data_IF_847151177791
#
_entry.id   IF_847151177791
#
_cell.length_a   1.000
_cell.length_b   1.000
_cell.length_c   1.000
_cell.angle_alpha   90.00
_cell.angle_beta   90.00
_cell.angle_gamma   90.00
#
_symmetry.space_group_name_H-M   'P 1'
#
loop_
_entity.id
_entity.type
_entity.pdbx_description
1 polymer ?
#
# COMPACT_ATOMS: atom_id res chain seq x y z
N UNK A 1 -2.55 30.85 -25.73
CA UNK A 1 -1.63 30.62 -25.31
C UNK A 1 -0.79 30.33 -24.16
N UNK A 2 -0.60 29.42 -23.42
CA UNK A 2 0.05 29.72 -21.92
C UNK A 2 1.62 30.58 -22.38
N UNK A 3 2.11 31.31 -21.39
CA UNK A 3 3.40 31.34 -21.61
C UNK A 3 4.21 30.23 -21.14
N UNK A 4 5.73 30.68 -21.76
CA UNK A 4 6.87 29.55 -21.70
C UNK A 4 7.22 29.30 -20.04
N UNK A 5 7.25 30.25 -19.38
CA UNK A 5 7.05 30.14 -18.23
C UNK A 5 5.97 29.24 -17.25
N UNK A 6 5.13 29.62 -17.92
CA UNK A 6 3.89 28.80 -17.30
C UNK A 6 3.89 27.10 -17.92
N UNK A 7 3.85 27.11 -18.88
CA UNK A 7 4.09 25.58 -19.42
C UNK A 7 5.35 25.37 -18.32
N UNK A 8 6.39 25.82 -18.26
CA UNK A 8 7.70 25.24 -17.73
C UNK A 8 7.02 24.91 -15.85
N UNK A 9 6.63 25.45 -15.29
CA UNK A 9 5.97 25.58 -14.06
C UNK A 9 5.01 24.24 -14.28
N UNK A 10 4.21 24.43 -14.94
CA UNK A 10 3.22 22.62 -15.50
C UNK A 10 3.88 21.68 -15.59
N UNK A 11 5.46 21.62 -16.62
CA UNK A 11 5.73 20.65 -16.11
C UNK A 11 6.70 19.96 -15.33
N UNK A 12 7.19 21.00 -14.55
CA UNK A 12 8.17 20.62 -13.40
C UNK A 12 6.71 20.29 -12.10
N UNK A 13 5.54 20.61 -12.19
CA UNK A 13 4.58 20.03 -11.23
C UNK A 13 4.32 18.61 -11.54
N UNK A 14 3.92 18.27 -12.89
CA UNK A 14 4.06 17.04 -13.68
C UNK A 14 4.95 16.03 -12.87
N UNK A 15 5.81 16.75 -13.11
CA UNK A 15 7.09 15.63 -12.63
C UNK A 15 6.95 15.55 -11.19
N UNK A 16 6.88 16.76 -10.52
CA UNK A 16 7.06 16.12 -9.05
C UNK A 16 5.83 15.05 -8.57
N UNK A 17 4.74 15.81 -8.85
CA UNK A 17 3.54 14.57 -8.87
C UNK A 17 4.05 12.96 -8.81
N UNK A 18 4.68 12.71 -9.91
CA UNK A 18 5.13 11.04 -10.53
C UNK A 18 5.98 10.86 -9.65
N UNK A 19 7.17 11.90 -9.09
CA UNK A 19 8.24 11.61 -8.80
C UNK A 19 7.57 11.03 -7.33
N UNK A 20 6.64 11.93 -7.04
CA UNK A 20 6.20 11.77 -5.23
C UNK A 20 5.63 10.28 -5.16
N UNK A 21 4.18 10.10 -6.44
CA UNK A 21 4.19 8.81 -6.06
C UNK A 21 5.30 7.74 -6.23
N UNK A 22 6.07 7.73 -6.51
CA UNK A 22 6.97 6.94 -6.97
C UNK A 22 7.59 6.24 -5.44
N UNK A 23 7.87 7.73 -4.42
CA UNK A 23 8.13 7.79 -3.11
C UNK A 23 7.21 7.26 -2.30
N UNK A 24 5.61 7.87 -2.88
CA UNK A 24 4.63 7.41 -1.54
C UNK A 24 4.51 5.50 -1.86
N UNK A 25 4.94 5.08 -2.99
CA UNK A 25 5.38 3.34 -3.42
C UNK A 25 6.04 3.01 -2.81
N UNK A 26 7.23 3.22 -2.96
CA UNK A 26 8.61 2.83 -1.85
C UNK A 26 8.48 2.71 -0.85
N UNK A 27 7.76 4.10 -0.24
CA UNK A 27 7.73 4.10 1.32
C UNK A 27 6.72 3.28 2.18
N UNK A 28 5.58 3.47 1.41
CA UNK A 28 4.62 2.23 1.89
C UNK A 28 4.69 0.73 1.81
N UNK A 29 5.16 0.57 0.69
CA UNK A 29 6.42 -0.96 0.41
C UNK A 29 6.46 -1.31 1.71
N UNK A 30 7.90 -0.66 1.83
CA UNK A 30 8.62 -0.55 3.02
C UNK A 30 8.22 -1.04 4.14
N UNK A 31 6.94 -0.37 4.56
CA UNK A 31 6.50 -0.51 6.28
C UNK A 31 5.69 -1.81 5.96
N UNK A 32 5.05 -1.81 4.68
CA UNK A 32 4.05 -3.36 4.56
C UNK A 32 4.86 -4.46 4.56
N UNK A 33 5.83 -4.51 3.87
CA UNK A 33 6.86 -5.57 3.96
C UNK A 33 7.51 -6.22 5.48
N UNK A 34 7.61 -5.12 5.97
CA UNK A 34 8.32 -5.22 7.58
C UNK A 34 6.96 -6.21 8.15
N UNK A 35 5.87 -5.56 8.35
CA UNK A 35 4.78 -6.08 9.02
C UNK A 35 4.05 -7.35 8.30
N UNK A 36 4.38 -7.25 7.07
CA UNK A 36 3.61 -8.49 6.10
C UNK A 36 4.47 -10.09 6.49
N UNK A 37 6.24 -9.56 7.21
CA UNK A 37 6.80 -10.63 7.35
C UNK A 37 6.80 -10.64 9.20
N UNK A 38 6.20 -10.06 9.74
CA UNK A 38 6.17 -9.95 11.11
C UNK A 38 5.02 -10.76 11.67
N UNK A 39 3.68 -10.56 11.08
CA UNK A 39 2.12 -10.83 11.09
C UNK A 39 2.15 -12.36 10.62
N UNK A 40 2.66 -12.55 9.12
CA UNK A 40 3.53 -14.13 8.90
C UNK A 40 4.46 -15.01 9.26
N UNK A 41 5.43 -14.64 9.86
CA UNK A 41 5.96 -15.60 11.09
C UNK A 41 5.25 -15.80 12.53
N UNK A 42 4.27 -15.06 12.68
CA UNK A 42 3.45 -15.44 14.35
C UNK A 42 2.22 -16.40 13.12
N UNK A 43 1.72 -16.54 12.26
CA UNK A 43 0.80 -17.29 12.20
C UNK A 43 1.05 -18.50 11.59
N UNK A 44 2.63 -18.78 11.20
CA UNK A 44 2.67 -19.78 10.97
C UNK A 44 3.47 -20.43 12.19
N UNK A 45 3.78 -19.97 13.23
CA UNK A 45 4.08 -20.63 14.74
C UNK A 45 2.96 -20.76 15.19
N UNK A 46 1.50 -20.43 14.95
CA UNK A 46 0.30 -20.88 15.94
C UNK A 46 0.05 -22.23 16.21
N UNK A 47 -0.02 -22.41 17.20
CA UNK A 47 -0.67 -23.80 18.22
C UNK A 47 -1.49 -24.30 18.73
N UNK A 48 -2.66 -23.50 18.58
CA UNK A 48 -3.89 -23.42 19.05
C UNK A 48 -3.73 -23.14 20.41
N UNK A 49 -2.90 -22.17 20.87
CA UNK A 49 -3.27 -21.28 21.97
C UNK A 49 -3.50 -19.91 21.67
N UNK A 50 -4.49 -19.29 22.25
CA UNK A 50 -4.92 -18.02 22.63
C UNK A 50 -4.62 -17.33 22.96
N UNK A 51 -3.62 -17.28 23.24
CA UNK A 51 -2.41 -16.12 23.49
C UNK A 51 -1.42 -15.53 22.31
N UNK A 52 -1.15 -16.56 21.19
CA UNK A 52 -0.42 -16.43 19.73
C UNK A 52 -1.91 -15.77 18.63
N UNK A 53 -3.20 -16.30 18.92
CA UNK A 53 -4.06 -15.26 18.14
C UNK A 53 -3.94 -13.50 18.45
N UNK A 54 -4.02 -13.77 20.15
CA UNK A 54 -4.34 -12.23 20.35
C UNK A 54 -2.97 -11.41 19.78
N UNK A 55 -2.01 -12.38 19.57
CA UNK A 55 -1.07 -11.47 19.34
C UNK A 55 -0.98 -11.00 17.93
N UNK A 56 -1.27 -11.87 16.96
CA UNK A 56 -1.43 -12.02 15.70
C UNK A 56 -2.29 -10.88 15.15
N UNK A 57 -3.58 -10.75 16.13
CA UNK A 57 -4.59 -9.89 16.21
C UNK A 57 -4.13 -7.94 16.37
N UNK A 58 -2.98 -8.09 17.95
CA UNK A 58 -2.54 -6.61 18.01
C UNK A 58 -1.82 -6.70 16.56
N UNK A 59 -0.61 -6.67 15.92
CA UNK A 59 0.08 -6.99 15.18
C UNK A 59 -0.69 -6.65 13.84
N UNK A 60 -1.89 -7.13 13.68
CA UNK A 60 -2.56 -6.68 12.34
C UNK A 60 -3.35 -5.37 12.65
N UNK A 61 -3.95 -5.32 13.85
CA UNK A 61 -4.29 -3.94 14.34
C UNK A 61 -3.59 -2.86 14.21
N UNK A 62 -2.07 -3.12 14.42
CA UNK A 62 -1.38 -2.33 14.75
C UNK A 62 -0.95 -1.70 13.20
N UNK A 63 -0.62 -2.76 11.93
CA UNK A 63 -1.23 -2.50 10.77
C UNK A 63 -1.99 -1.73 10.42
N UNK A 64 -3.28 -1.99 10.74
CA UNK A 64 -4.36 -1.32 10.28
C UNK A 64 -4.23 0.34 10.60
N UNK A 65 -4.12 0.61 11.84
CA UNK A 65 -3.72 2.03 11.87
C UNK A 65 -2.73 2.75 11.29
N UNK A 66 -2.02 1.69 10.82
CA UNK A 66 -0.75 2.63 9.61
C UNK A 66 -1.61 2.59 8.22
N UNK A 67 -2.05 1.67 7.62
CA UNK A 67 -3.02 1.51 6.94
C UNK A 67 -4.13 2.88 6.50
N UNK A 68 -4.15 3.42 7.78
CA UNK A 68 -5.31 4.47 7.86
C UNK A 68 -4.68 6.16 7.09
N UNK A 69 -2.59 5.92 7.49
CA UNK A 69 -1.56 7.01 7.07
C UNK A 69 -2.06 7.09 4.95
N UNK A 70 -2.60 5.94 4.88
CA UNK A 70 -2.40 5.90 3.53
C UNK A 70 -3.65 6.57 2.83
N UNK A 71 -4.64 7.22 3.43
CA UNK A 71 -5.44 7.76 3.08
C UNK A 71 -4.81 9.94 2.75
N UNK A 72 -3.55 9.92 3.49
CA UNK A 72 -3.25 11.21 3.17
C UNK A 72 -2.30 10.88 1.90
N UNK A 73 -1.80 9.17 1.13
CA UNK A 73 -1.17 9.24 -0.17
C UNK A 73 -2.51 9.31 -0.78
N UNK A 74 -3.11 9.88 -1.55
CA UNK A 74 -4.75 9.80 -2.18
C UNK A 74 -4.45 8.70 -3.34
N UNK A 75 -3.11 9.14 -4.23
CA UNK A 75 -2.71 8.72 -5.35
C UNK A 75 -2.99 6.98 -4.97
N UNK A 76 -2.12 6.73 -3.86
CA UNK A 76 -2.39 5.32 -3.54
C UNK A 76 -3.17 4.91 -3.22
N UNK A 77 -4.32 5.49 -2.29
CA UNK A 77 -5.96 5.26 -2.27
C UNK A 77 -6.44 4.83 -3.10
N UNK A 78 -6.50 6.28 -4.52
CA UNK A 78 -7.27 5.81 -5.20
C UNK A 78 -7.55 4.53 -6.33
N UNK A 79 -5.73 3.81 -6.11
CA UNK A 79 -5.66 2.78 -6.99
C UNK A 79 -5.91 1.37 -6.08
N UNK A 80 -6.24 1.61 -4.52
CA UNK A 80 -6.30 0.85 -3.82
C UNK A 80 -7.85 0.56 -3.37
N UNK A 81 -8.66 1.46 -3.43
CA UNK A 81 -10.07 1.33 -3.07
C UNK A 81 -10.93 0.11 -3.45
N UNK A 82 -11.18 -0.15 -4.52
CA UNK A 82 -11.53 -1.83 -5.02
C UNK A 82 -10.98 -2.92 -4.49
N UNK A 83 -9.38 -2.93 -3.89
CA UNK A 83 -9.08 -3.62 -3.35
C UNK A 83 -9.06 -3.93 -2.01
N UNK A 84 -10.12 -2.42 -0.89
CA UNK A 84 -10.29 -2.42 0.15
C UNK A 84 -11.88 -3.44 0.41
N UNK A 85 -12.90 -2.55 -0.79
CA UNK A 85 -14.18 -2.74 -0.76
C UNK A 85 -14.10 -4.51 -1.41
N UNK A 86 -13.49 -5.09 -1.93
CA UNK A 86 -13.39 -6.85 -2.11
C UNK A 86 -12.86 -7.06 -0.54
N UNK A 87 -11.91 -6.79 0.33
CA UNK A 87 -11.23 -6.96 1.40
C UNK A 87 -12.68 -7.28 2.21
N UNK A 88 -12.97 -5.88 2.43
CA UNK A 88 -14.14 -5.51 3.11
C UNK A 88 -15.90 -6.99 3.21
N UNK A 89 -16.19 -7.18 2.00
CA UNK A 89 -16.85 -7.85 1.69
C UNK A 89 -16.32 -9.80 1.95
N UNK A 90 -15.57 -9.97 2.07
CA UNK A 90 -14.75 -11.10 2.35
C UNK A 90 -14.51 -11.17 3.72
N UNK A 91 -13.74 -9.94 4.96
CA UNK A 91 -13.95 -9.91 6.28
C UNK A 91 -15.87 -10.17 6.51
N UNK A 92 -16.72 -9.63 5.98
CA UNK A 92 -18.28 -9.68 6.28
C UNK A 92 -18.41 -11.10 6.50
N UNK A 93 -18.37 -11.73 5.54
CA UNK A 93 -18.31 -13.52 5.52
C UNK A 93 -18.06 -13.94 6.48
N UNK A 94 -16.81 -14.07 7.19
CA UNK A 94 -16.04 -14.38 8.35
C UNK A 94 -17.02 -14.12 9.60
N UNK A 95 -17.34 -12.53 9.93
CA UNK A 95 -17.91 -11.92 10.72
C UNK A 95 -19.22 -12.97 11.11
N UNK A 96 -20.06 -13.40 9.84
CA UNK A 96 -21.12 -14.02 10.21
C UNK A 96 -21.04 -15.49 10.11
N UNK A 97 -19.84 -16.23 10.49
CA UNK A 97 -19.87 -17.17 10.66
C UNK A 97 -20.16 -17.62 12.27
N UNK A 98 -21.03 -18.45 12.91
CA UNK A 98 -21.62 -18.57 14.36
C UNK A 98 -20.64 -19.51 14.96
N UNK A 99 -19.59 -19.37 15.58
CA UNK A 99 -18.61 -20.84 16.30
C UNK A 99 -19.48 -21.50 16.99
N UNK A 100 -19.54 -22.53 17.68
CA UNK A 100 -20.36 -23.58 18.03
C UNK A 100 -19.37 -23.85 19.71
N UNK A 101 -18.15 -24.47 18.85
CA UNK A 101 -17.19 -24.67 19.77
C UNK A 101 -15.82 -23.87 19.98
N UNK A 102 -14.76 -24.33 20.92
CA UNK A 102 -13.76 -23.29 21.08
C UNK A 102 -12.65 -23.48 20.14
N UNK A 103 -12.88 -24.82 18.99
CA UNK A 103 -12.07 -24.97 17.94
C UNK A 103 -12.84 -24.57 16.44
N UNK A 104 -13.92 -24.04 16.60
CA UNK A 104 -14.89 -23.30 15.36
C UNK A 104 -14.27 -22.09 15.40
N UNK A 105 -14.24 -21.00 17.03
CA UNK A 105 -14.08 -19.84 16.83
C UNK A 105 -12.12 -19.59 16.84
N UNK A 106 -11.17 -21.10 17.19
CA UNK A 106 -10.18 -20.64 16.89
C UNK A 106 -9.98 -20.81 15.50
N UNK A 107 -10.54 -21.55 14.73
CA UNK A 107 -10.60 -21.83 13.15
C UNK A 107 -10.86 -20.76 12.09
N UNK A 108 -11.97 -19.77 12.92
CA UNK A 108 -12.68 -18.49 12.63
C UNK A 108 -11.61 -17.63 12.84
N UNK A 109 -10.67 -17.19 13.79
CA UNK A 109 -10.18 -16.38 14.41
C UNK A 109 -8.94 -16.74 12.83
N UNK A 110 -8.42 -18.02 12.63
CA UNK A 110 -7.33 -18.55 11.86
C UNK A 110 -7.71 -17.81 10.37
N UNK A 111 -8.83 -17.91 9.49
CA UNK A 111 -9.61 -17.28 8.34
C UNK A 111 -9.48 -16.03 8.74
N UNK A 112 -9.53 -15.57 9.39
CA UNK A 112 -9.44 -13.89 9.79
C UNK A 112 -8.01 -13.12 9.55
N UNK A 113 -6.99 -14.05 10.41
CA UNK A 113 -6.17 -13.66 10.57
C UNK A 113 -5.00 -14.02 8.64
N UNK A 114 -5.66 -14.97 7.77
CA UNK A 114 -5.32 -15.17 7.40
C UNK A 114 -5.74 -14.50 5.83
N UNK A 115 -7.25 -14.07 6.03
CA UNK A 115 -7.84 -13.35 5.02
C UNK A 115 -6.64 -11.99 5.01
N UNK A 116 -6.39 -11.02 6.44
CA UNK A 116 -5.70 -9.96 6.42
C UNK A 116 -4.35 -10.07 5.37
N UNK A 117 -3.61 -11.43 5.84
CA UNK A 117 -2.53 -11.29 5.13
C UNK A 117 -2.37 -11.62 3.81
N UNK A 118 -3.82 -12.22 3.19
CA UNK A 118 -3.61 -11.87 1.89
C UNK A 118 -3.79 -11.14 1.22
N UNK A 119 -4.93 -10.04 1.98
CA UNK A 119 -4.52 -8.94 1.83
C UNK A 119 -3.59 -7.72 1.38
N UNK A 120 -2.79 -8.06 2.45
CA UNK A 120 -1.27 -7.43 2.46
C UNK A 120 -0.89 -7.63 1.25
N UNK A 121 -0.67 -9.24 0.87
CA UNK A 121 0.04 -9.21 -0.52
C UNK A 121 -0.32 -8.95 -1.93
N UNK A 122 -1.89 -8.88 -2.08
CA UNK A 122 -2.45 -8.27 -2.95
C UNK A 122 -1.98 -6.78 -2.81
N UNK A 123 -2.03 -5.74 -1.61
CA UNK A 123 -1.24 -4.21 -1.73
C UNK A 123 -0.47 -3.92 -2.22
N UNK A 124 0.68 -5.15 -1.62
CA UNK A 124 1.88 -5.62 -2.28
C UNK A 124 2.07 -5.16 -3.86
N UNK A 125 1.35 -6.54 -4.20
CA UNK A 125 1.57 -6.44 -5.50
C UNK A 125 1.13 -5.13 -6.39
N UNK A 126 -0.10 -4.76 -6.11
CA UNK A 126 -0.54 -3.44 -6.78
C UNK A 126 0.36 -2.03 -6.54
N UNK A 127 0.84 -2.15 -5.47
CA UNK A 127 1.71 -0.99 -4.93
C UNK A 127 2.91 -0.93 -6.28
N UNK A 128 3.45 -2.63 -6.36
CA UNK A 128 4.88 -2.65 -6.88
C UNK A 128 4.34 -2.63 -8.21
N UNK A 129 3.05 -2.66 -9.37
CA UNK A 129 2.97 -2.72 -10.24
C UNK A 129 2.97 -1.07 -10.51
N UNK A 130 2.61 -0.42 -9.87
CA UNK A 130 1.93 1.32 -9.69
C UNK A 130 3.40 1.68 -10.26
N UNK A 131 4.47 1.84 -8.85
CA UNK A 131 5.59 1.85 -9.06
C UNK A 131 6.24 1.37 -10.43
N UNK A 132 6.40 0.63 -10.38
CA UNK A 132 6.90 0.16 -12.10
C UNK A 132 6.46 0.87 -13.33
N UNK A 133 5.12 0.89 -13.36
CA UNK A 133 4.85 1.84 -14.45
C UNK A 133 4.84 3.59 -14.36
N UNK A 134 4.89 3.79 -13.24
CA UNK A 134 5.28 5.38 -13.23
C UNK A 134 6.90 5.49 -13.43
N UNK A 135 7.69 4.73 -12.77
CA UNK A 135 9.07 4.83 -13.10
C UNK A 135 9.11 4.45 -15.04
N UNK A 136 8.30 3.42 -15.34
CA UNK A 136 8.83 3.32 -16.76
C UNK A 136 7.93 4.62 -17.51
N UNK A 137 7.17 4.86 -17.40
CA UNK A 137 6.39 5.94 -17.98
C UNK A 137 7.03 7.50 -18.02
N UNK A 138 8.25 7.51 -16.76
CA UNK A 138 8.53 8.95 -16.27
C UNK A 138 9.12 9.46 -17.72
N UNK A 139 10.07 8.89 -18.51
CA UNK A 139 11.05 9.25 -19.06
C UNK A 139 11.11 10.21 -20.35
N UNK A 140 9.71 10.26 -21.35
CA UNK A 140 9.16 11.58 -21.93
C UNK A 140 9.65 12.93 -21.14
N UNK A 141 8.96 12.93 -19.86
CA UNK A 141 8.70 13.66 -19.27
C UNK A 141 10.03 14.78 -18.99
N UNK A 142 11.05 13.54 -18.23
CA UNK A 142 12.20 14.06 -18.04
C UNK A 142 13.43 14.59 -19.36
N UNK A 143 12.99 13.94 -20.72
CA UNK A 143 13.52 14.38 -21.61
C UNK A 143 12.88 15.53 -21.99
N UNK A 144 11.63 16.27 -22.06
CA UNK A 144 11.12 17.79 -22.19
C UNK A 144 11.57 18.37 -21.33
N UNK A 145 11.67 17.75 -19.61
CA UNK A 145 12.36 19.15 -19.08
C UNK A 145 13.87 19.33 -19.63
N UNK A 146 14.75 18.02 -19.74
CA UNK A 146 15.86 18.45 -20.10
C UNK A 146 15.98 19.47 -21.53
N UNK A 147 15.01 19.26 -22.40
CA UNK A 147 14.97 20.22 -23.69
C UNK A 147 14.72 21.77 -23.36
N UNK A 148 14.53 21.65 -22.32
CA UNK A 148 13.38 23.10 -21.68
C UNK A 148 14.57 23.54 -20.12
N UNK A 149 15.96 22.74 -20.42
CA UNK A 149 17.39 23.23 -19.48
C UNK A 149 16.50 23.61 -17.96
N UNK A 150 15.90 22.67 -17.40
CA UNK A 150 14.90 22.98 -16.29
C UNK A 150 15.95 21.26 -15.38
N UNK A 151 17.04 20.91 -15.64
CA UNK A 151 17.82 19.76 -14.57
C UNK A 151 18.10 20.27 -13.28
N UNK A 152 18.16 21.20 -12.83
CA UNK A 152 18.28 21.91 -11.82
C UNK A 152 17.17 21.67 -10.39
N UNK A 153 15.92 21.88 -11.49
CA UNK A 153 15.07 21.84 -11.02
C UNK A 153 14.56 20.19 -10.73
N UNK A 154 14.87 19.58 -11.99
CA UNK A 154 14.42 17.95 -11.92
C UNK A 154 15.61 17.27 -10.50
N UNK A 155 16.55 17.92 -10.19
CA UNK A 155 17.69 17.38 -9.44
C UNK A 155 16.81 18.03 -7.77
N UNK A 156 16.07 18.76 -7.70
CA UNK A 156 15.79 19.42 -6.40
C UNK A 156 14.80 18.48 -5.67
N UNK A 157 13.72 18.13 -6.81
CA UNK A 157 12.77 17.21 -6.76
C UNK A 157 13.03 16.14 -6.42
N UNK A 158 14.31 15.25 -6.92
CA UNK A 158 14.81 14.01 -6.75
C UNK A 158 14.90 13.46 -5.39
N UNK A 159 15.47 14.59 -4.41
CA UNK A 159 16.20 14.88 -3.27
C UNK A 159 14.68 14.60 -2.24
#
# INVERSE_FOLDING_TARGET
>A
PLSLNKQNEFLLKAYYKVYQSIKHCRDFSKILSNDFENIQSIYLSLNEKEEDINLAIEKIDEFKNKLEDIKQMQDLYDILQSLFIQFELNLARIYVLNPKTKEDAFNKSILWIKEHLEFMELVYGHIKAQENALIKNILPLEEKLKERKLDKWMERVRR
#
